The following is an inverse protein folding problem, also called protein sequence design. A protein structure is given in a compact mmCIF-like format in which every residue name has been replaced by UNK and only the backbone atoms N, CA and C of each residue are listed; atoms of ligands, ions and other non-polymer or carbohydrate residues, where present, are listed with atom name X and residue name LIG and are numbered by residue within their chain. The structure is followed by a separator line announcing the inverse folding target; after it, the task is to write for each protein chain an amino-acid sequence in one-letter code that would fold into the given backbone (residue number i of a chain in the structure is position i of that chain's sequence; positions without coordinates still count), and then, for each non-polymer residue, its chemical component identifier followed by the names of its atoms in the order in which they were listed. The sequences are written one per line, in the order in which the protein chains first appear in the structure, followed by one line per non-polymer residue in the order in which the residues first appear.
data_IF_650350207567
#
_entry.id   IF_650350207567
#
_cell.length_a   1.000
_cell.length_b   1.000
_cell.length_c   1.000
_cell.angle_alpha   90.00
_cell.angle_beta   90.00
_cell.angle_gamma   90.00
#
_symmetry.space_group_name_H-M   'P 1'
#
loop_
_entity.id
_entity.type
_entity.pdbx_description
1 polymer ?
#
# COMPACT_ATOMS: atom_id res chain seq x y z
N UNK A 1 15.34 12.73 -15.08
CA UNK A 1 14.13 13.05 -14.87
C UNK A 1 13.42 11.82 -14.68
N UNK A 2 12.82 11.04 -13.69
CA UNK A 2 12.27 10.11 -13.86
C UNK A 2 10.48 10.38 -13.98
N UNK A 3 10.26 9.85 -14.98
CA UNK A 3 8.27 9.92 -15.98
C UNK A 3 7.52 9.91 -14.39
N UNK A 4 6.66 10.95 -13.89
CA UNK A 4 5.66 10.48 -13.34
C UNK A 4 4.92 9.11 -13.33
N UNK A 5 4.87 8.53 -14.61
CA UNK A 5 3.99 6.99 -15.14
C UNK A 5 4.44 6.18 -14.73
N UNK A 6 6.25 6.79 -14.00
CA UNK A 6 6.95 5.23 -12.98
C UNK A 6 6.51 5.14 -12.22
N UNK A 7 5.97 6.45 -11.46
CA UNK A 7 6.09 6.73 -10.06
C UNK A 7 4.49 6.00 -9.54
N UNK A 8 3.68 6.43 -10.11
CA UNK A 8 2.03 5.64 -10.32
C UNK A 8 2.05 4.15 -10.15
N UNK A 9 3.00 3.71 -11.43
CA UNK A 9 3.27 2.07 -11.47
C UNK A 9 3.91 1.57 -10.26
N UNK A 10 4.72 1.93 -10.02
CA UNK A 10 5.50 1.95 -8.51
C UNK A 10 4.93 2.08 -7.46
N UNK A 11 3.81 2.84 -7.41
CA UNK A 11 2.87 2.58 -5.97
C UNK A 11 1.56 1.27 -6.65
N UNK A 12 1.12 1.26 -7.72
CA UNK A 12 0.35 -0.10 -7.75
C UNK A 12 1.00 -0.82 -7.28
N UNK A 13 2.36 -1.30 -7.57
CA UNK A 13 2.82 -2.58 -7.63
C UNK A 13 3.66 -2.66 -6.15
N UNK A 14 3.67 -1.58 -5.07
CA UNK A 14 3.80 -1.68 -4.02
C UNK A 14 2.24 -2.06 -3.02
N UNK A 15 1.55 -1.28 -3.46
CA UNK A 15 0.24 -1.80 -3.31
C UNK A 15 -0.14 -2.87 -3.13
N UNK A 16 -0.73 -3.23 -4.29
CA UNK A 16 -0.61 -4.79 -4.74
C UNK A 16 0.44 -5.80 -4.42
N UNK A 17 1.35 -5.91 -3.33
CA UNK A 17 2.77 -6.60 -2.71
C UNK A 17 2.10 -6.44 -1.62
N UNK A 18 2.05 -5.22 -0.98
CA UNK A 18 1.27 -5.37 0.36
C UNK A 18 0.22 -5.82 0.49
N UNK A 19 -1.06 -5.21 0.06
CA UNK A 19 -2.27 -6.83 -0.25
C UNK A 19 -2.17 -8.32 -0.12
N UNK A 20 -1.26 -8.80 -0.95
CA UNK A 20 -0.95 -10.10 -0.86
C UNK A 20 -0.53 -10.63 0.49
N UNK A 21 1.05 -9.23 0.91
CA UNK A 21 1.08 -10.19 2.00
C UNK A 21 0.35 -9.55 3.39
N UNK A 22 -0.64 -9.11 3.35
CA UNK A 22 -1.43 -8.71 4.14
C UNK A 22 -2.39 -10.28 4.50
N UNK A 23 -2.97 -10.75 3.16
CA UNK A 23 -3.89 -11.54 2.76
C UNK A 23 -3.30 -12.98 3.25
N UNK A 24 -1.87 -12.91 3.12
CA UNK A 24 -1.55 -14.38 3.73
C UNK A 24 -0.73 -13.98 5.38
N UNK A 25 -0.49 -12.74 5.78
CA UNK A 25 -0.36 -12.76 6.94
C UNK A 25 -1.59 -12.95 8.02
N UNK A 26 -2.72 -12.14 7.50
CA UNK A 26 -3.87 -12.64 8.20
C UNK A 26 -4.44 -14.15 8.71
N UNK A 27 -4.30 -14.39 7.33
CA UNK A 27 -4.68 -15.94 7.55
C UNK A 27 -3.54 -17.12 8.16
N UNK A 28 -2.18 -15.96 8.35
CA UNK A 28 -1.57 -17.53 8.89
C UNK A 28 -1.46 -17.09 10.30
N UNK A 29 -1.81 -15.61 11.08
CA UNK A 29 -1.62 -15.09 12.10
C UNK A 29 -0.36 -14.84 12.80
N UNK A 30 0.70 -15.37 11.36
CA UNK A 30 2.37 -15.64 12.10
C UNK A 30 2.98 -13.72 12.27
N UNK A 31 3.03 -13.95 13.52
CA UNK A 31 3.34 -12.44 14.23
C UNK A 31 4.25 -12.00 13.22
N UNK A 32 5.52 -12.24 12.60
CA UNK A 32 6.74 -12.17 11.77
C UNK A 32 6.26 -11.58 10.34
N UNK A 33 5.29 -12.29 9.86
CA UNK A 33 4.68 -12.27 8.41
C UNK A 33 3.50 -10.83 9.27
N UNK A 34 2.80 -10.34 10.11
CA UNK A 34 1.96 -9.38 10.49
C UNK A 34 2.83 -8.05 10.38
N UNK A 35 4.52 -8.53 10.94
CA UNK A 35 5.11 -7.32 10.77
C UNK A 35 5.36 -6.89 9.59
N UNK A 36 5.95 -7.72 8.47
CA UNK A 36 6.38 -7.71 7.42
C UNK A 36 5.14 -6.92 6.63
N UNK A 37 4.19 -7.40 6.81
CA UNK A 37 2.83 -6.73 5.78
C UNK A 37 2.80 -5.47 6.39
N UNK A 38 2.92 -5.38 7.90
CA UNK A 38 2.45 -3.57 8.16
C UNK A 38 3.76 -2.69 7.66
N UNK A 39 5.31 -3.18 7.78
CA UNK A 39 6.01 -2.89 7.00
C UNK A 39 5.83 -2.57 5.63
N UNK A 40 5.36 -3.79 4.63
CA UNK A 40 5.12 -3.33 3.51
C UNK A 40 4.11 -2.09 3.32
N UNK A 41 2.83 -2.02 4.24
CA UNK A 41 2.11 -1.39 3.72
C UNK A 41 2.20 0.16 4.20
N UNK A 42 3.24 0.49 5.15
CA UNK A 42 4.20 1.58 5.06
C UNK A 42 4.62 2.24 4.60
N UNK A 43 5.80 1.55 3.68
CA UNK A 43 6.41 1.69 2.79
C UNK A 43 5.54 2.15 1.12
N UNK A 44 4.08 1.04 1.13
CA UNK A 44 3.23 1.81 -0.18
C UNK A 44 2.98 3.16 0.25
N UNK A 45 2.58 3.13 1.85
CA UNK A 45 2.00 4.79 1.73
C UNK A 45 3.12 5.83 1.87
N UNK A 46 4.04 5.35 1.96
CA UNK A 46 5.17 6.67 1.59
C UNK A 46 5.44 6.98 0.05
N UNK A 47 5.51 5.81 -0.52
CA UNK A 47 5.56 6.15 -2.08
C UNK A 47 4.07 6.64 -2.33
N UNK A 48 2.64 6.20 -2.31
CA UNK A 48 2.16 6.79 -2.36
C UNK A 48 1.92 8.72 -1.94
N UNK A 49 2.22 8.67 -1.23
CA UNK A 49 1.96 10.23 -0.62
C UNK A 49 3.35 10.70 -1.39
N UNK A 50 4.35 10.18 -1.67
CA UNK A 50 5.68 10.82 -2.66
C UNK A 50 5.06 11.00 -4.25
N UNK A 51 4.16 9.88 -4.91
CA UNK A 51 3.09 9.87 -6.29
C UNK A 51 1.93 11.04 -5.79
N UNK A 52 1.54 11.66 -4.61
CA UNK A 52 0.56 12.37 -4.58
C UNK A 52 1.28 14.17 -4.40
N UNK A 53 2.30 14.66 -3.76
CA UNK A 53 3.21 15.62 -4.19
C UNK A 53 3.35 15.83 -5.63
N UNK A 54 3.38 14.37 -6.76
CA UNK A 54 3.93 15.29 -8.03
C UNK A 54 2.84 14.51 -8.92
N UNK A 55 1.21 14.26 -8.28
CA UNK A 55 -0.09 13.75 -9.17
C UNK A 55 -0.56 14.95 -9.62
N UNK A 56 -1.14 15.36 -11.11
CA UNK A 56 -2.28 15.94 -11.95
C UNK A 56 -3.45 15.61 -11.73
N UNK A 57 -3.87 16.14 -11.48
CA UNK A 57 -5.65 16.17 -11.28
C UNK A 57 -6.05 14.99 -12.48
N UNK A 58 -5.40 14.83 -12.82
CA UNK A 58 -5.74 13.67 -13.37
C UNK A 58 -5.34 11.87 -12.96
N UNK A 59 -4.76 11.94 -12.12
CA UNK A 59 -4.02 10.67 -11.75
C UNK A 59 -5.10 10.55 -10.26
N UNK A 60 -5.59 11.89 -9.64
CA UNK A 60 -6.47 11.50 -8.19
C UNK A 60 -7.52 10.46 -7.88
N UNK A 61 -8.30 9.64 -9.25
CA UNK A 61 -8.91 8.82 -8.64
C UNK A 61 -8.27 7.80 -8.47
N UNK A 62 -7.02 7.45 -9.54
CA UNK A 62 -6.38 6.19 -9.41
C UNK A 62 -5.23 6.51 -7.78
N UNK A 63 -5.24 7.98 -7.35
CA UNK A 63 -4.07 8.00 -6.08
C UNK A 63 -5.42 7.32 -4.92
N UNK A 64 -6.77 7.88 -4.83
CA UNK A 64 -7.78 8.15 -4.06
C UNK A 64 -7.90 6.20 -4.09
N UNK A 65 -7.71 5.55 -5.23
CA UNK A 65 -8.15 3.83 -5.15
C UNK A 65 -7.11 3.46 -4.05
N UNK A 66 -5.56 3.68 -4.47
CA UNK A 66 -4.82 3.20 -4.24
C UNK A 66 -4.58 3.64 -2.30
N UNK A 67 -5.28 4.80 -1.88
CA UNK A 67 -4.91 5.26 -0.57
C UNK A 67 -6.86 4.13 0.19
N UNK A 68 -7.46 3.79 -0.51
CA UNK A 68 -8.06 3.35 -0.22
C UNK A 68 -7.61 1.92 0.27
N UNK A 69 -6.86 1.16 -0.67
CA UNK A 69 -6.57 -0.47 -0.65
C UNK A 69 -5.34 -0.34 0.61
N UNK A 70 -4.70 0.50 0.71
CA UNK A 70 -3.84 0.85 1.86
C UNK A 70 -4.74 1.05 3.21
N UNK A 71 -5.32 1.85 3.16
CA UNK A 71 -6.55 1.63 4.81
C UNK A 71 -7.24 0.18 5.21
N UNK A 72 -7.32 -0.40 3.95
CA UNK A 72 -8.41 -1.75 4.37
C UNK A 72 -7.13 -2.43 4.50
N UNK A 73 -5.90 -2.57 4.12
CA UNK A 73 -5.16 -3.40 4.83
C UNK A 73 -4.76 -3.07 5.62
N UNK A 74 -4.35 -1.55 6.38
CA UNK A 74 -4.08 -1.31 7.68
C UNK A 74 -4.91 -2.06 8.47
N UNK A 75 -6.67 -2.08 8.56
CA UNK A 75 -7.85 -2.38 8.98
C UNK A 75 -7.53 -3.82 9.70
N UNK A 76 -7.27 -4.55 8.10
CA UNK A 76 -7.12 -6.17 8.08
C UNK A 76 -6.26 -6.72 9.43
N UNK A 77 -4.87 -5.59 9.08
CA UNK A 77 -3.62 -6.09 10.13
C UNK A 77 -4.20 -5.69 11.77
N UNK A 78 -4.51 -4.35 11.72
CA UNK A 78 -4.90 -3.80 13.11
C UNK A 78 -6.06 -5.18 14.08
N UNK A 79 -6.76 -5.64 12.93
CA UNK A 79 -7.86 -6.58 13.45
C UNK A 79 -7.14 -8.10 13.35
N UNK A 80 -6.46 -8.78 12.96
CA UNK A 80 -5.21 -10.13 13.07
C UNK A 80 -4.03 -9.76 14.08
N UNK A 81 -3.99 -8.45 14.42
CA UNK A 81 -3.22 -8.27 15.65
C UNK A 81 -3.79 -7.79 17.24
N UNK A 82 -4.75 -7.79 17.17
CA UNK A 82 -5.53 -7.33 18.11
C UNK A 82 -5.92 -8.51 19.13
#
# INVERSE_FOLDING_TARGET
MGEPFNDLKQVELSVQAAQKMVGQATMSMEPGQLQAATDAVNDAKSQLQKALQNATGVDDEFLNKQQTLLNNCEEQLKEAKR
#
